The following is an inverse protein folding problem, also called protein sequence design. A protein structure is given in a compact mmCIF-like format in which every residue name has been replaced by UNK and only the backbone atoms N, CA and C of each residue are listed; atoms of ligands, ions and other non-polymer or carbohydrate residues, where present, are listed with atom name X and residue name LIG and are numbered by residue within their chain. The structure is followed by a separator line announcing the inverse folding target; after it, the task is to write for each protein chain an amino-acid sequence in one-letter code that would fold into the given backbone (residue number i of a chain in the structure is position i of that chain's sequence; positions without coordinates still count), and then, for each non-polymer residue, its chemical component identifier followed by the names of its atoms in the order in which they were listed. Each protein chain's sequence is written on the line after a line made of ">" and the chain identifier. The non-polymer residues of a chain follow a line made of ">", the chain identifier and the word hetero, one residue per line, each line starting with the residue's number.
data_IF_537845679008
#
_entry.id   IF_537845679008
#
_cell.length_a   1.000
_cell.length_b   1.000
_cell.length_c   1.000
_cell.angle_alpha   90.00
_cell.angle_beta   90.00
_cell.angle_gamma   90.00
#
_symmetry.space_group_name_H-M   'P 1'
#
loop_
_entity.id
_entity.type
_entity.pdbx_description
1 polymer ?
#
# COMPACT_ATOMS: atom_id res chain seq x y z
N UNK A 1 -29.04 -13.97 24.90
CA UNK A 1 -28.90 -13.25 23.73
C UNK A 1 -28.34 -11.65 23.83
N UNK A 2 -28.76 -10.83 24.81
CA UNK A 2 -28.05 -9.57 24.44
C UNK A 2 -26.73 -9.60 25.09
N UNK A 3 -26.08 -10.06 25.82
CA UNK A 3 -24.74 -10.46 26.48
C UNK A 3 -23.88 -10.90 25.36
N UNK A 4 -24.33 -11.25 24.00
CA UNK A 4 -23.54 -12.21 23.25
C UNK A 4 -23.13 -11.52 22.41
N UNK A 5 -23.75 -10.13 21.52
CA UNK A 5 -23.93 -9.47 20.85
C UNK A 5 -22.71 -8.50 20.97
N UNK A 6 -22.85 -8.10 22.57
CA UNK A 6 -21.98 -7.32 23.18
C UNK A 6 -20.26 -7.66 23.38
N UNK A 7 -20.52 -9.10 23.69
CA UNK A 7 -19.11 -9.86 23.27
C UNK A 7 -18.70 -9.96 22.05
N UNK A 8 -19.02 -10.25 21.13
CA UNK A 8 -18.64 -10.15 19.72
C UNK A 8 -18.53 -8.97 19.22
N UNK A 9 -18.68 -8.00 19.44
CA UNK A 9 -18.06 -6.43 18.81
C UNK A 9 -17.24 -6.41 19.81
N UNK A 10 -17.14 -6.37 21.25
CA UNK A 10 -15.93 -6.13 22.19
C UNK A 10 -15.04 -7.39 21.39
N UNK A 11 -15.18 -8.54 21.42
CA UNK A 11 -14.15 -9.25 20.54
C UNK A 11 -13.59 -9.07 19.85
N UNK A 12 -14.80 -8.47 18.77
CA UNK A 12 -14.30 -7.89 17.51
C UNK A 12 -13.01 -6.22 17.12
N UNK A 13 -13.40 -5.63 18.23
CA UNK A 13 -12.57 -4.91 18.65
C UNK A 13 -11.56 -5.09 19.61
N UNK A 14 -11.31 -5.85 20.27
CA UNK A 14 -10.37 -6.72 21.11
C UNK A 14 -9.07 -7.15 20.00
N UNK A 15 -9.67 -7.67 18.89
CA UNK A 15 -9.07 -8.36 18.21
C UNK A 15 -8.20 -6.95 16.71
N UNK A 16 -8.73 -6.08 16.73
CA UNK A 16 -8.26 -4.78 16.21
C UNK A 16 -6.81 -4.20 17.41
N UNK A 17 -7.58 -4.24 18.28
CA UNK A 17 -6.46 -4.02 19.72
C UNK A 17 -5.03 -4.93 20.02
N UNK A 18 -5.13 -6.27 19.92
CA UNK A 18 -4.07 -7.47 20.07
C UNK A 18 -2.91 -7.44 19.57
N UNK A 19 -2.46 -6.35 18.41
CA UNK A 19 -1.39 -6.23 17.02
C UNK A 19 -1.23 -4.78 17.59
N UNK A 20 -1.56 -3.91 17.72
CA UNK A 20 -1.39 -3.08 18.46
C UNK A 20 -1.51 -1.56 17.27
N UNK A 21 -1.71 -1.68 16.03
CA UNK A 21 -1.52 -0.93 15.26
C UNK A 21 -3.15 -1.26 14.02
N UNK A 22 -3.65 -0.15 13.90
CA UNK A 22 -4.51 -0.18 13.38
C UNK A 22 -4.27 0.36 11.58
N UNK A 23 -5.29 -0.15 10.49
CA UNK A 23 -4.56 -0.21 9.52
C UNK A 23 -6.16 0.43 8.33
N UNK A 24 -6.25 1.23 7.90
CA UNK A 24 -7.05 1.61 7.18
C UNK A 24 -7.48 -0.05 6.02
N UNK A 25 -9.05 0.06 5.86
CA UNK A 25 -9.02 -1.02 5.29
C UNK A 25 -9.61 -0.86 3.84
N UNK A 26 -10.14 -1.95 2.88
CA UNK A 26 -10.31 -1.48 1.21
C UNK A 26 -11.38 -0.44 1.57
N UNK A 27 -12.31 -0.68 2.51
CA UNK A 27 -13.88 -0.76 3.23
C UNK A 27 -14.09 1.70 2.76
N UNK A 28 -13.08 1.22 4.02
CA UNK A 28 -12.45 2.56 4.61
C UNK A 28 -11.75 3.36 3.24
N UNK A 29 -10.59 3.04 2.98
CA UNK A 29 -10.30 3.66 1.47
C UNK A 29 -11.37 3.98 0.14
N UNK A 30 -12.49 3.36 -0.18
CA UNK A 30 -13.45 3.42 -0.86
C UNK A 30 -14.21 4.31 -0.30
N UNK A 31 -14.83 4.16 0.87
CA UNK A 31 -15.82 5.69 1.54
C UNK A 31 -15.19 6.94 1.10
N UNK A 32 -13.75 7.27 1.30
CA UNK A 32 -13.64 8.59 1.01
C UNK A 32 -13.54 8.56 -0.48
N UNK A 33 -12.84 7.61 -1.04
CA UNK A 33 -12.88 7.62 -2.65
C UNK A 33 -14.12 7.89 -3.59
N UNK A 34 -15.24 7.82 -2.80
CA UNK A 34 -16.30 7.83 -3.27
C UNK A 34 -16.64 9.48 -3.29
N UNK A 35 -16.50 10.21 -2.25
CA UNK A 35 -16.59 11.55 -2.15
C UNK A 35 -16.07 12.27 -3.38
N UNK A 36 -15.60 11.87 -4.09
CA UNK A 36 -14.60 12.72 -5.61
C UNK A 36 -15.38 12.77 -6.54
N UNK A 37 -16.82 12.81 -6.02
CA UNK A 37 -17.98 13.67 -6.85
C UNK A 37 -18.43 14.62 -7.05
N UNK A 38 -18.99 15.15 -8.36
CA UNK A 38 -19.89 16.11 -8.28
C UNK A 38 -20.71 16.57 -7.51
N UNK A 39 -21.61 15.57 -7.15
CA UNK A 39 -22.75 15.52 -5.69
C UNK A 39 -22.32 15.46 -4.33
N UNK A 40 -21.15 14.92 -4.79
CA UNK A 40 -20.53 14.53 -3.09
C UNK A 40 -19.60 15.23 -2.64
N UNK A 41 -18.61 15.85 -3.24
CA UNK A 41 -17.31 16.60 -3.09
C UNK A 41 -17.76 18.13 -2.16
N UNK A 42 -17.18 18.42 -1.45
CA UNK A 42 -17.17 19.63 -0.34
C UNK A 42 -15.91 19.94 -0.85
N UNK A 43 -14.77 19.90 -1.68
CA UNK A 43 -13.42 20.40 -1.89
C UNK A 43 -14.23 22.22 -1.89
N UNK A 44 -13.12 23.08 -1.29
CA UNK A 44 -13.84 24.51 -1.68
C UNK A 44 -12.32 24.65 -2.51
N UNK A 45 -11.12 24.61 -2.48
CA UNK A 45 -9.82 24.90 -3.31
C UNK A 45 -9.10 23.83 -3.57
N UNK A 46 -8.06 23.95 -4.69
CA UNK A 46 -7.22 23.17 -4.82
C UNK A 46 -5.67 24.33 -5.03
N UNK A 47 -5.07 23.49 -4.14
CA UNK A 47 -3.63 23.85 -4.12
C UNK A 47 -2.48 23.79 -4.74
N UNK A 48 -1.65 24.17 -5.68
CA UNK A 48 -0.84 23.20 -6.50
C UNK A 48 0.42 24.23 -6.84
N UNK A 49 1.40 23.08 -6.96
CA UNK A 49 2.98 23.42 -7.49
C UNK A 49 3.10 22.90 -8.70
N UNK A 50 3.76 23.78 -9.63
CA UNK A 50 4.08 22.84 -11.15
C UNK A 50 6.03 23.11 -11.09
N UNK A 51 6.26 22.44 -10.94
CA UNK A 51 8.29 22.03 -10.66
C UNK A 51 8.66 21.88 -11.84
N UNK A 52 9.90 22.18 -12.10
CA UNK A 52 10.47 21.72 -13.10
C UNK A 52 12.13 20.74 -13.21
N UNK A 53 12.43 20.34 -14.17
CA UNK A 53 13.45 19.24 -14.20
C UNK A 53 14.73 20.10 -13.36
N UNK A 54 14.51 21.29 -12.95
CA UNK A 54 15.94 21.98 -12.05
C UNK A 54 15.51 22.56 -10.87
N UNK A 55 14.33 21.75 -10.29
CA UNK A 55 13.65 21.77 -9.09
C UNK A 55 13.38 23.50 -9.02
N UNK A 56 13.10 24.12 -9.81
CA UNK A 56 12.56 25.29 -9.40
C UNK A 56 10.36 25.46 -9.50
N UNK A 57 10.21 26.39 -8.98
CA UNK A 57 8.81 26.53 -8.91
C UNK A 57 8.05 27.25 -9.91
N UNK A 58 7.83 26.89 -11.40
CA UNK A 58 7.15 27.39 -12.39
C UNK A 58 5.99 28.04 -12.32
N UNK A 59 5.33 27.81 -11.71
CA UNK A 59 3.72 28.45 -11.73
C UNK A 59 2.55 27.73 -9.85
N UNK A 60 2.21 28.46 -9.64
CA UNK A 60 1.16 27.68 -8.26
C UNK A 60 -0.56 27.72 -8.86
N UNK A 61 -1.02 26.83 -8.54
CA UNK A 61 -2.72 26.60 -8.92
C UNK A 61 -3.14 26.94 -7.06
N UNK A 62 -4.28 28.08 -7.35
CA UNK A 62 -4.97 28.07 -6.17
C UNK A 62 -6.07 28.58 -7.03
N UNK A 63 -7.24 27.57 -7.10
CA UNK A 63 -8.23 27.58 -7.50
C UNK A 63 -9.59 26.87 -6.89
N UNK A 64 -10.46 27.84 -6.84
CA UNK A 64 -11.65 27.94 -6.63
C UNK A 64 -12.55 26.27 -6.98
N UNK A 65 -12.28 25.17 -6.65
CA UNK A 65 -12.49 23.81 -7.18
C UNK A 65 -14.22 23.57 -7.44
N UNK A 66 -15.03 24.56 -6.72
CA UNK A 66 -16.58 24.32 -7.12
C UNK A 66 -17.05 25.48 -8.49
N UNK A 67 -16.11 26.31 -9.12
CA UNK A 67 -16.10 27.32 -10.00
C UNK A 67 -15.59 26.78 -11.10
N UNK A 68 -14.37 26.24 -11.40
CA UNK A 68 -13.79 25.17 -12.49
C UNK A 68 -14.99 24.21 -13.36
N UNK A 69 -14.46 24.38 -14.72
CA UNK A 69 -15.31 23.75 -15.48
C UNK A 69 -15.38 22.18 -15.11
N UNK A 70 -16.90 21.93 -15.13
CA UNK A 70 -16.63 20.60 -14.95
C UNK A 70 -16.21 19.26 -15.71
N UNK A 71 -15.24 19.79 -17.38
CA UNK A 71 -14.26 18.90 -17.37
C UNK A 71 -13.31 18.62 -16.71
N UNK A 72 -12.51 19.81 -16.66
CA UNK A 72 -11.07 20.06 -14.98
C UNK A 72 -11.64 19.31 -14.17
N UNK A 73 -12.98 19.79 -13.46
CA UNK A 73 -13.12 19.05 -12.40
C UNK A 73 -12.95 17.56 -12.07
N UNK A 74 -14.05 16.60 -13.64
CA UNK A 74 -13.19 15.19 -13.38
C UNK A 74 -11.85 15.25 -13.72
N UNK A 75 -11.39 15.64 -14.12
CA UNK A 75 -9.72 15.19 -14.17
C UNK A 75 -8.80 15.24 -12.61
N UNK A 76 -9.03 16.65 -12.46
CA UNK A 76 -8.81 16.19 -10.61
C UNK A 76 -9.22 15.25 -9.95
N UNK A 77 -10.87 14.59 -10.07
CA UNK A 77 -11.19 13.65 -9.44
C UNK A 77 -10.59 12.36 -9.78
N UNK A 78 -10.42 12.32 -11.14
CA UNK A 78 -9.56 11.24 -11.39
C UNK A 78 -8.22 11.01 -11.02
N UNK A 79 -7.34 12.39 -10.59
CA UNK A 79 -6.18 11.78 -9.76
C UNK A 79 -6.17 11.52 -8.71
N UNK A 80 -7.28 11.94 -7.90
CA UNK A 80 -7.34 12.13 -6.66
C UNK A 80 -7.88 10.43 -6.22
N UNK A 81 -9.13 10.17 -7.16
CA UNK A 81 -9.32 8.52 -6.98
C UNK A 81 -8.16 7.68 -7.44
N UNK A 82 -7.55 8.06 -7.77
CA UNK A 82 -5.84 7.33 -8.30
C UNK A 82 -5.26 7.53 -7.04
N UNK A 83 -5.02 8.48 -5.98
CA UNK A 83 -4.00 8.24 -5.14
C UNK A 83 -4.43 7.53 -3.82
N UNK A 84 -6.57 7.11 -4.11
CA UNK A 84 -6.34 5.87 -3.03
C UNK A 84 -7.13 4.70 -4.13
N UNK A 85 -5.86 4.34 -4.93
CA UNK A 85 -6.36 2.93 -5.87
C UNK A 85 -5.28 2.09 -5.40
N UNK A 86 -5.56 0.77 -5.72
CA UNK A 86 -3.99 -0.42 -5.43
C UNK A 86 -4.90 -0.71 -4.35
N UNK A 87 -3.86 -2.11 -4.08
CA UNK A 87 -3.69 -2.80 -3.36
C UNK A 87 -3.73 -2.29 -1.42
N UNK A 88 -4.18 -2.70 -0.35
CA UNK A 88 -3.74 -2.31 0.60
C UNK A 88 -2.79 -3.46 1.01
N UNK A 89 -1.51 -2.82 1.82
CA UNK A 89 -0.46 -3.10 2.49
C UNK A 89 0.94 -3.44 0.62
N UNK A 90 0.44 -2.39 -0.25
CA UNK A 90 1.02 -2.65 -1.40
C UNK A 90 1.30 -1.57 -1.91
N UNK A 91 -0.17 -0.76 -2.99
CA UNK A 91 0.07 0.28 -3.10
C UNK A 91 -0.36 1.60 -1.88
N UNK A 92 -1.14 1.64 -1.28
CA UNK A 92 -1.55 1.77 0.09
C UNK A 92 -1.35 1.24 1.27
N UNK A 93 -0.33 2.48 1.89
CA UNK A 93 -0.07 1.59 3.02
C UNK A 93 -0.30 2.61 4.29
N UNK A 94 -0.69 2.13 4.82
CA UNK A 94 -0.88 2.45 6.56
C UNK A 94 0.32 2.87 7.50
N UNK A 95 0.71 4.19 7.75
CA UNK A 95 1.60 4.08 8.23
C UNK A 95 1.78 5.32 9.35
N UNK A 96 2.19 4.60 10.73
CA UNK A 96 2.07 5.32 12.09
C UNK A 96 2.79 6.22 12.36
N UNK A 97 2.92 7.41 12.89
CA UNK A 97 3.80 8.28 13.15
C UNK A 97 4.45 7.83 14.54
N UNK A 98 5.84 7.83 14.30
CA UNK A 98 6.24 7.92 15.79
C UNK A 98 5.79 9.32 16.66
N UNK A 99 6.03 8.60 17.72
CA UNK A 99 5.72 9.92 18.83
C UNK A 99 6.77 11.21 19.27
N UNK A 100 7.47 11.02 18.75
CA UNK A 100 8.47 12.21 18.04
C UNK A 100 7.86 13.39 17.75
N UNK A 101 7.26 12.60 16.40
CA UNK A 101 6.69 13.22 15.51
C UNK A 101 5.52 13.94 15.84
N UNK A 102 4.83 13.86 16.81
CA UNK A 102 3.43 14.74 17.41
C UNK A 102 3.69 15.63 18.27
N UNK A 103 5.08 16.46 19.05
CA UNK A 103 5.55 17.30 19.13
C UNK A 103 5.22 18.04 18.48
N UNK A 104 5.81 19.97 18.96
CA UNK A 104 6.22 21.01 18.20
C UNK A 104 7.27 20.45 17.69
N UNK A 105 7.36 20.85 16.36
CA UNK A 105 8.67 20.78 15.72
C UNK A 105 8.66 19.77 14.39
N UNK A 106 7.68 18.52 14.98
CA UNK A 106 7.76 17.35 14.30
C UNK A 106 6.61 17.38 13.27
N UNK A 107 6.84 16.20 11.92
CA UNK A 107 6.15 16.47 10.60
C UNK A 107 4.75 16.14 10.98
N UNK A 108 4.24 15.52 11.97
CA UNK A 108 2.81 15.01 12.23
C UNK A 108 1.92 16.79 12.15
N UNK A 109 3.05 17.11 13.20
CA UNK A 109 2.12 18.49 14.21
C UNK A 109 2.27 19.66 12.40
N UNK A 110 3.06 19.35 11.91
CA UNK A 110 3.48 20.41 10.59
C UNK A 110 2.26 20.22 10.16
N UNK A 111 1.78 18.86 9.44
CA UNK A 111 0.42 18.51 8.68
C UNK A 111 -0.47 18.70 9.01
N UNK A 112 -0.58 18.78 10.46
CA UNK A 112 -1.74 19.12 11.64
C UNK A 112 -1.86 20.33 11.29
N UNK A 113 -1.03 21.69 11.45
CA UNK A 113 -0.94 23.13 10.96
C UNK A 113 -1.57 23.20 9.35
N UNK A 114 -0.91 22.51 8.76
CA UNK A 114 -1.10 22.68 7.36
C UNK A 114 -2.76 22.67 7.33
N UNK A 115 -3.41 21.20 7.64
CA UNK A 115 -4.69 20.33 7.99
C UNK A 115 -5.37 21.51 8.39
N UNK A 116 -5.33 21.81 9.30
CA UNK A 116 -6.53 23.20 10.10
C UNK A 116 -6.33 24.49 9.84
N UNK A 117 -5.36 24.60 9.02
CA UNK A 117 -5.71 26.09 8.41
C UNK A 117 -6.32 25.60 6.78
N UNK A 118 -7.10 24.85 6.72
CA UNK A 118 -7.79 24.50 5.73
C UNK A 118 -7.19 25.14 4.15
N UNK A 119 -6.17 25.20 4.26
CA UNK A 119 -4.84 25.38 2.80
C UNK A 119 -5.24 27.14 2.28
N UNK A 120 -5.65 27.91 3.67
CA UNK A 120 -6.05 29.21 3.44
C UNK A 120 -4.16 29.80 4.02
N UNK A 121 -3.14 29.10 4.48
CA UNK A 121 -2.34 30.02 4.91
C UNK A 121 -1.06 29.68 3.99
N UNK A 122 -0.80 30.93 3.02
CA UNK A 122 0.17 30.84 1.97
C UNK A 122 1.88 30.33 2.19
N UNK A 123 2.15 30.83 3.61
CA UNK A 123 3.32 30.66 4.23
C UNK A 123 3.60 28.93 4.61
N UNK A 124 2.57 28.12 5.07
CA UNK A 124 2.87 26.62 5.32
C UNK A 124 2.67 26.35 4.25
N UNK A 125 1.88 26.70 3.09
CA UNK A 125 1.53 26.08 1.45
C UNK A 125 3.36 25.87 0.97
N UNK A 126 3.88 27.14 0.96
CA UNK A 126 4.85 27.20 0.37
C UNK A 126 6.27 26.45 1.05
N UNK A 127 6.10 26.18 2.66
CA UNK A 127 7.28 25.77 3.49
C UNK A 127 7.00 24.26 3.07
N UNK A 128 5.41 23.67 2.63
CA UNK A 128 4.86 22.38 2.20
C UNK A 128 5.59 22.00 0.69
N UNK A 129 5.45 22.44 -0.21
CA UNK A 129 6.35 22.78 -1.17
C UNK A 129 7.82 22.72 -1.29
N UNK A 130 8.26 23.54 -0.74
CA UNK A 130 9.68 23.24 -0.57
C UNK A 130 10.31 21.81 0.04
N UNK A 131 9.63 22.18 1.07
CA UNK A 131 9.93 20.73 1.98
C UNK A 131 9.85 18.90 0.64
N UNK A 132 8.86 19.25 0.05
CA UNK A 132 8.59 18.25 -1.56
C UNK A 132 9.63 18.31 -2.09
N UNK A 133 9.75 19.65 -2.65
CA UNK A 133 11.30 19.77 -3.73
C UNK A 133 12.75 19.26 -3.71
N UNK A 134 12.64 19.58 -2.14
CA UNK A 134 13.91 19.25 -1.30
C UNK A 134 13.91 17.59 -1.16
N UNK A 135 12.47 16.75 -0.99
CA UNK A 135 12.66 14.97 -0.55
C UNK A 135 12.09 14.75 -1.47
N UNK A 136 11.59 14.72 -2.84
CA UNK A 136 11.17 14.25 -3.82
C UNK A 136 12.33 13.45 -5.17
N UNK A 137 12.63 12.80 -5.07
CA UNK A 137 13.79 12.26 -5.86
C UNK A 137 13.23 11.76 -7.22
N UNK A 138 12.74 13.09 -7.96
CA UNK A 138 12.72 12.80 -8.93
C UNK A 138 13.77 13.91 -10.50
N UNK A 139 13.78 13.67 -11.16
CA UNK A 139 14.46 14.20 -12.62
C UNK A 139 13.92 15.38 -13.40
N UNK A 140 12.55 14.89 -13.31
CA UNK A 140 11.63 15.45 -14.60
C UNK A 140 10.82 16.58 -13.78
N UNK A 141 9.56 17.05 -14.79
CA UNK A 141 8.60 18.05 -14.09
C UNK A 141 7.77 17.36 -13.61
N UNK A 142 7.26 17.97 -12.48
CA UNK A 142 5.84 17.27 -11.75
C UNK A 142 5.17 18.32 -11.01
N UNK A 143 3.70 18.12 -10.73
CA UNK A 143 3.15 18.58 -10.12
C UNK A 143 2.46 18.28 -9.04
N UNK A 144 2.76 19.19 -7.95
CA UNK A 144 2.10 18.79 -6.62
C UNK A 144 0.67 19.26 -6.49
N UNK A 145 -0.27 18.40 -6.15
CA UNK A 145 -1.31 19.18 -5.91
C UNK A 145 -1.64 18.75 -4.37
N UNK A 146 -2.67 19.42 -3.82
CA UNK A 146 -3.05 19.49 -2.15
C UNK A 146 -4.22 19.74 -2.54
N UNK A 147 -5.07 19.28 -1.50
CA UNK A 147 -6.66 19.48 -1.47
C UNK A 147 -6.82 19.29 0.22
N UNK A 148 -7.91 20.39 0.72
CA UNK A 148 -8.46 19.81 2.03
C UNK A 148 -9.84 19.93 1.54
N UNK A 149 -10.55 18.67 2.76
CA UNK A 149 -11.78 18.59 2.77
C UNK A 149 -12.31 17.90 3.97
N UNK A 150 -13.52 17.75 4.00
CA UNK A 150 -14.26 17.59 5.38
C UNK A 150 -15.16 16.74 4.76
N UNK A 151 -15.70 15.56 5.96
CA UNK A 151 -16.44 14.45 5.51
C UNK A 151 -17.62 14.18 6.67
N UNK A 152 -18.80 14.70 6.82
CA UNK A 152 -19.78 14.54 7.73
C UNK A 152 -20.05 12.97 7.95
N UNK A 153 -19.69 11.76 8.52
CA UNK A 153 -19.57 10.65 8.79
C UNK A 153 -20.85 10.33 8.78
N UNK A 154 -21.55 9.52 8.40
CA UNK A 154 -23.01 9.43 8.73
C UNK A 154 -23.09 8.31 9.55
N UNK A 155 -24.19 8.82 10.80
CA UNK A 155 -24.34 8.01 11.81
C UNK A 155 -24.95 5.96 11.38
N UNK A 156 -24.69 5.40 11.85
CA UNK A 156 -25.53 3.95 11.86
C UNK A 156 -26.17 3.60 13.06
N UNK A 157 -27.16 3.68 12.55
CA UNK A 157 -28.39 2.65 13.60
C UNK A 157 -27.68 1.08 14.32
N UNK A 158 -28.25 1.05 15.21
CA UNK A 158 -28.12 -0.55 15.85
C UNK A 158 -27.97 -1.55 15.00
N UNK A 159 -29.22 -1.50 14.36
CA UNK A 159 -29.33 -2.16 12.93
C UNK A 159 -28.87 -2.15 11.73
N UNK A 160 -27.52 -1.38 11.52
CA UNK A 160 -26.78 -1.19 10.60
C UNK A 160 -27.11 -0.44 9.48
N UNK A 161 -28.14 0.36 9.37
CA UNK A 161 -28.81 1.56 8.38
C UNK A 161 -27.68 2.65 8.93
N UNK A 162 -27.68 3.25 7.66
CA UNK A 162 -27.00 4.26 7.59
C UNK A 162 -27.84 5.79 7.54
N UNK A 163 -27.95 6.95 8.71
CA UNK A 163 -28.74 7.88 9.00
C UNK A 163 -27.92 9.02 8.17
N UNK A 164 -28.43 9.51 7.23
CA UNK A 164 -28.07 10.51 6.32
C UNK A 164 -28.82 12.03 7.04
N UNK A 165 -29.40 11.67 8.31
CA UNK A 165 -29.75 13.00 9.10
C UNK A 165 -28.58 12.78 10.23
N UNK A 166 -27.72 12.38 10.92
CA UNK A 166 -27.23 12.27 11.64
C UNK A 166 -25.72 12.04 11.83
N UNK A 167 -24.81 13.01 12.18
CA UNK A 167 -23.38 12.97 11.85
C UNK A 167 -22.81 12.15 12.86
N UNK A 168 -21.95 11.13 13.30
CA UNK A 168 -21.63 10.65 14.27
C UNK A 168 -20.02 11.56 14.08
N UNK A 169 -19.33 11.97 13.49
CA UNK A 169 -18.19 12.68 13.66
C UNK A 169 -17.87 13.28 11.91
N UNK A 170 -16.89 14.66 12.22
CA UNK A 170 -17.01 15.41 11.14
C UNK A 170 -14.97 14.41 10.81
N UNK A 171 -14.89 14.37 9.61
CA UNK A 171 -13.57 13.67 9.14
C UNK A 171 -12.93 14.88 7.99
N UNK A 172 -11.85 15.45 8.99
CA UNK A 172 -11.29 16.81 8.21
C UNK A 172 -10.22 16.07 7.73
N UNK A 173 -9.66 16.90 6.43
CA UNK A 173 -8.69 15.85 5.94
C UNK A 173 -7.93 16.67 4.89
N UNK A 174 -6.29 16.63 4.84
CA UNK A 174 -5.79 16.83 3.60
C UNK A 174 -5.27 15.81 3.02
N UNK A 175 -5.36 15.70 1.50
CA UNK A 175 -4.83 14.96 0.61
C UNK A 175 -3.93 15.16 -0.24
N UNK A 176 -2.30 15.00 -0.65
CA UNK A 176 -1.44 14.90 -1.84
C UNK A 176 -1.72 14.23 -2.46
N UNK A 177 -1.18 14.88 -4.07
CA UNK A 177 -1.04 13.96 -5.23
C UNK A 177 0.17 14.39 -5.91
N UNK A 178 1.34 13.58 -6.47
CA UNK A 178 2.18 14.27 -7.37
C UNK A 178 2.15 13.64 -8.24
N UNK A 179 2.67 14.10 -9.44
CA UNK A 179 2.10 13.76 -10.87
C UNK A 179 3.18 14.56 -11.38
N UNK A 180 4.12 13.44 -12.15
CA UNK A 180 4.94 13.31 -13.19
C UNK A 180 4.17 14.58 -14.49
N UNK A 181 4.64 15.07 -14.64
CA UNK A 181 4.19 16.36 -16.15
C UNK A 181 5.52 15.90 -17.33
N UNK A 182 5.16 15.04 -18.73
CA UNK A 182 5.75 15.08 -19.26
C UNK A 182 5.11 15.95 -20.83
N UNK A 183 6.45 15.88 -21.54
CA UNK A 183 5.72 16.33 -23.09
C UNK A 183 5.04 14.99 -24.12
N UNK A 184 3.62 15.88 -24.38
CA UNK A 184 2.77 14.55 -25.58
C UNK A 184 3.56 13.65 -26.23
N UNK A 185 3.14 12.86 -26.78
CA UNK A 185 3.85 12.55 -28.01
C UNK A 185 4.44 13.45 -29.21
N UNK A 186 5.27 13.54 -30.01
CA UNK A 186 5.69 13.77 -31.03
C UNK A 186 4.79 13.42 -32.57
N UNK A 187 4.88 13.62 -33.44
CA UNK A 187 3.85 12.88 -34.32
C UNK A 187 3.00 13.93 -34.88
N UNK A 188 2.05 13.59 -36.58
CA UNK A 188 1.45 14.14 -37.20
C UNK A 188 -0.04 14.36 -36.51
N UNK A 189 -0.97 15.42 -36.33
CA UNK A 189 -2.44 15.71 -36.07
C UNK A 189 -3.12 15.85 -36.85
N UNK A 190 -4.17 15.72 -36.96
CA UNK A 190 -5.22 16.15 -38.31
C UNK A 190 -5.97 17.23 -37.61
N UNK A 191 -5.64 18.46 -38.51
CA UNK A 191 -6.63 19.57 -38.12
C UNK A 191 -7.71 19.87 -38.58
N UNK A 192 -9.12 19.56 -38.32
CA UNK A 192 -10.51 19.53 -38.88
C UNK A 192 -10.60 20.67 -40.00
N UNK A 193 -10.05 21.74 -38.95
CA UNK A 193 -10.04 23.64 -39.60
C UNK A 193 -9.56 23.30 -40.83
N UNK A 194 -8.67 23.04 -40.88
CA UNK A 194 -7.70 22.80 -42.28
C UNK A 194 -7.59 21.71 -43.15
N UNK A 195 -8.06 20.57 -42.71
CA UNK A 195 -8.32 19.31 -43.29
C UNK A 195 -7.11 18.44 -43.53
N UNK A 196 -5.85 18.73 -43.13
CA UNK A 196 -4.90 18.01 -43.09
C UNK A 196 -3.94 17.96 -41.89
N UNK A 197 -3.04 17.23 -42.19
CA UNK A 197 -2.29 16.88 -41.09
C UNK A 197 -1.06 17.87 -41.23
N UNK A 198 -0.32 18.13 -40.04
CA UNK A 198 0.38 18.81 -39.79
C UNK A 198 1.16 18.32 -38.07
N UNK A 199 2.31 18.51 -38.34
CA UNK A 199 3.52 18.59 -37.21
C UNK A 199 2.38 18.94 -35.64
N UNK A 200 2.48 17.72 -34.98
CA UNK A 200 1.38 17.94 -33.58
C UNK A 200 2.26 19.14 -32.54
N UNK A 201 1.28 19.67 -32.00
CA UNK A 201 2.11 20.72 -30.74
C UNK A 201 2.22 19.62 -30.27
N UNK A 202 3.05 19.91 -29.29
CA UNK A 202 3.92 19.19 -28.01
C UNK A 202 2.97 20.01 -26.77
N UNK A 203 2.23 19.24 -25.99
CA UNK A 203 1.76 20.16 -24.62
C UNK A 203 2.50 19.39 -23.50
N UNK A 204 2.47 19.91 -22.26
CA UNK A 204 2.75 19.14 -21.15
C UNK A 204 1.71 18.71 -20.45
N UNK A 205 1.71 17.78 -20.69
CA UNK A 205 0.63 16.44 -20.18
C UNK A 205 0.67 16.07 -18.74
N UNK A 206 -0.08 15.86 -17.70
CA UNK A 206 -0.31 15.94 -16.41
C UNK A 206 -0.50 14.39 -16.69
N UNK A 207 0.77 13.38 -16.17
CA UNK A 207 -0.06 11.86 -15.98
C UNK A 207 -0.51 11.74 -14.63
N UNK A 208 -0.88 10.22 -14.12
CA UNK A 208 -1.87 9.50 -13.00
C UNK A 208 -0.35 9.80 -11.87
N UNK A 209 -0.88 10.22 -10.31
CA UNK A 209 -0.22 10.06 -9.41
C UNK A 209 1.13 9.10 -9.16
N UNK A 210 1.99 9.36 -8.95
CA UNK A 210 3.33 8.32 -8.75
C UNK A 210 3.25 8.27 -7.20
N UNK A 211 3.32 9.22 -6.31
CA UNK A 211 3.29 9.34 -4.99
C UNK A 211 2.17 9.97 -4.40
N UNK A 212 1.48 9.64 -3.20
CA UNK A 212 0.70 10.36 -2.71
C UNK A 212 0.22 10.28 -1.07
N UNK A 213 -0.59 11.10 -0.29
CA UNK A 213 -1.02 10.55 1.22
C UNK A 213 -1.87 11.35 1.27
N UNK A 214 -2.69 10.65 2.56
CA UNK A 214 -4.03 11.13 3.05
C UNK A 214 -3.64 11.33 4.33
N UNK A 215 -4.09 12.63 4.99
CA UNK A 215 -3.86 12.74 6.35
C UNK A 215 -4.87 14.15 7.04
N UNK A 216 -5.33 13.30 8.31
CA UNK A 216 -5.23 11.90 8.90
C UNK A 216 -5.56 10.58 8.20
N UNK A 217 -5.43 9.33 8.72
CA UNK A 217 -6.07 8.12 7.90
C UNK A 217 -7.20 7.85 8.53
N UNK A 218 -8.24 7.34 7.78
CA UNK A 218 -9.45 7.35 8.05
C UNK A 218 -9.87 5.61 8.24
N UNK A 219 -9.77 5.22 9.86
CA UNK A 219 -9.89 4.09 10.22
C UNK A 219 -11.32 3.98 11.16
N UNK A 220 -11.75 3.06 10.49
CA UNK A 220 -13.15 2.19 11.11
C UNK A 220 -13.73 3.72 11.02
N UNK A 221 -14.14 4.64 10.12
CA UNK A 221 -15.13 5.43 10.20
C UNK A 221 -14.73 6.51 10.81
N UNK A 222 -13.50 6.80 11.63
CA UNK A 222 -12.85 7.72 12.69
C UNK A 222 -11.60 7.82 11.99
N UNK A 223 -11.36 9.49 12.53
CA UNK A 223 -10.41 9.85 12.24
C UNK A 223 -9.24 9.90 13.12
N UNK A 224 -8.13 9.03 12.69
CA UNK A 224 -7.48 8.87 13.31
C UNK A 224 -5.55 9.67 12.82
N UNK A 225 -5.39 10.65 13.63
CA UNK A 225 -4.04 11.52 13.84
C UNK A 225 -2.97 10.85 14.07
N UNK A 226 -2.73 10.01 14.00
CA UNK A 226 -1.29 9.03 14.55
C UNK A 226 -1.06 8.61 13.13
N UNK A 227 -2.13 8.26 12.31
CA UNK A 227 -1.66 7.49 11.52
C UNK A 227 -1.88 8.48 9.90
N UNK A 228 -1.00 8.26 8.54
CA UNK A 228 -1.01 8.93 7.18
C UNK A 228 -1.29 6.97 6.42
N UNK A 229 -2.04 7.16 5.32
CA UNK A 229 -2.18 6.74 4.33
C UNK A 229 -1.58 7.36 3.13
N UNK A 230 -0.19 6.64 2.86
CA UNK A 230 0.79 6.61 2.10
C UNK A 230 0.18 5.78 0.76
N UNK A 231 0.23 6.21 -0.27
CA UNK A 231 0.01 5.75 -1.92
C UNK A 231 1.41 5.95 -2.53
N UNK A 232 1.56 4.86 -3.23
CA UNK A 232 2.71 4.91 -4.05
C UNK A 232 1.99 4.13 -5.91
N UNK A 233 2.80 4.09 -6.68
CA UNK A 233 2.19 3.55 -8.33
C UNK A 233 3.17 2.69 -8.08
N UNK A 234 4.39 2.57 -8.18
CA UNK A 234 5.74 1.74 -7.99
C UNK A 234 5.92 1.11 -6.60
N UNK A 235 5.24 0.10 -6.23
CA UNK A 235 5.25 -0.70 -4.46
C UNK A 235 6.42 -1.25 -4.15
N UNK A 236 7.19 -1.25 -5.25
CA UNK A 236 8.92 -1.73 -5.07
C UNK A 236 10.03 -0.39 -4.88
N UNK A 237 9.25 0.45 -5.38
CA UNK A 237 10.51 1.69 -5.17
C UNK A 237 9.63 2.85 -4.07
N UNK A 238 9.93 2.88 -3.09
CA UNK A 238 9.70 3.92 -1.92
C UNK A 238 10.58 4.99 -2.38
N UNK A 239 9.88 6.36 -1.98
CA UNK A 239 11.04 7.49 -1.91
C UNK A 239 10.82 8.32 -0.49
N UNK A 240 11.99 7.35 0.10
CA UNK A 240 12.55 7.17 0.77
C UNK A 240 12.87 8.66 2.20
N UNK A 241 12.99 9.77 1.19
CA UNK A 241 13.61 11.02 1.80
C UNK A 241 12.09 11.68 1.62
N UNK A 242 10.60 11.24 1.18
CA UNK A 242 9.69 11.63 1.00
C UNK A 242 8.82 11.07 2.44
N UNK A 243 9.04 9.82 2.87
CA UNK A 243 8.19 9.06 3.71
C UNK A 243 9.10 9.66 4.78
N UNK A 244 10.47 9.83 5.24
CA UNK A 244 11.17 10.07 6.56
C UNK A 244 10.95 11.40 6.39
N UNK A 245 10.96 12.83 5.68
CA UNK A 245 11.16 14.03 6.08
C UNK A 245 9.67 14.49 5.79
N UNK A 246 8.78 14.44 4.76
CA UNK A 246 7.51 15.08 4.50
C UNK A 246 6.70 14.12 5.38
N UNK A 247 6.77 13.08 5.71
CA UNK A 247 5.62 12.13 6.49
C UNK A 247 6.01 12.00 7.78
N UNK A 248 7.31 11.55 8.15
CA UNK A 248 8.14 11.68 9.26
C UNK A 248 8.04 9.97 9.92
N UNK A 249 7.06 9.43 9.25
CA UNK A 249 7.41 7.70 9.69
C UNK A 249 7.73 7.16 9.42
N UNK A 250 8.58 5.81 10.13
CA UNK A 250 9.52 4.57 9.59
C UNK A 250 9.45 4.42 8.19
N UNK A 251 10.08 3.36 7.77
CA UNK A 251 9.99 3.26 6.38
C UNK A 251 9.27 1.84 6.17
N UNK A 252 7.85 1.68 5.87
CA UNK A 252 7.66 0.09 5.30
C UNK A 252 8.14 -1.25 4.55
N UNK A 253 8.50 -2.02 5.13
CA UNK A 253 9.03 -3.05 4.00
C UNK A 253 7.94 -3.32 3.19
N UNK A 254 9.06 -3.15 1.79
CA UNK A 254 8.35 -3.27 0.40
C UNK A 254 7.13 -5.16 0.34
N UNK A 255 6.82 -5.08 -0.72
CA UNK A 255 5.73 -6.36 -1.39
C UNK A 255 6.60 -7.34 -1.18
N UNK A 256 8.15 -6.91 -2.42
CA UNK A 256 9.17 -7.79 -2.05
C UNK A 256 9.78 -8.23 -1.13
N UNK A 257 10.10 -7.08 -0.73
CA UNK A 257 10.53 -7.52 1.31
C UNK A 257 10.04 -8.46 1.52
N UNK A 258 8.93 -8.27 2.06
CA UNK A 258 7.95 -9.07 2.57
C UNK A 258 7.93 -10.47 2.28
N UNK A 259 8.01 -10.89 1.32
CA UNK A 259 7.86 -12.21 -0.03
C UNK A 259 9.15 -12.78 0.93
N UNK A 260 10.28 -11.97 0.46
CA UNK A 260 11.47 -12.24 0.86
C UNK A 260 11.57 -12.81 2.91
N UNK A 261 11.08 -11.98 3.31
CA UNK A 261 11.26 -11.92 4.63
C UNK A 261 10.56 -13.52 5.18
N UNK A 262 9.20 -13.62 4.33
CA UNK A 262 8.61 -14.91 4.70
C UNK A 262 9.30 -16.00 3.97
N UNK A 263 9.91 -16.12 3.20
CA UNK A 263 10.47 -17.23 2.69
C UNK A 263 12.05 -17.84 3.34
N UNK A 264 12.92 -16.69 3.89
CA UNK A 264 13.34 -16.59 5.23
C UNK A 264 13.28 -17.44 6.39
N UNK A 265 11.89 -17.27 7.00
CA UNK A 265 11.28 -17.67 8.11
C UNK A 265 11.09 -18.92 7.71
N UNK A 266 10.29 -19.67 6.42
CA UNK A 266 9.84 -20.67 6.53
C UNK A 266 11.01 -21.80 6.05
N UNK A 267 12.25 -21.20 5.29
CA UNK A 267 13.61 -21.84 4.73
C UNK A 267 14.32 -21.95 6.06
N UNK A 268 14.30 -21.22 7.08
CA UNK A 268 15.48 -21.46 8.19
C UNK A 268 14.80 -22.51 9.32
N UNK A 269 12.80 -22.35 9.53
CA UNK A 269 12.41 -23.22 10.38
C UNK A 269 12.52 -24.41 9.62
N UNK A 270 12.26 -24.94 8.08
CA UNK A 270 12.41 -26.20 7.64
C UNK A 270 13.43 -27.13 7.83
N UNK A 271 14.67 -26.35 7.64
CA UNK A 271 16.04 -26.66 7.25
C UNK A 271 16.21 -27.67 6.13
N UNK A 272 16.60 -28.73 6.79
CA UNK A 272 16.83 -29.93 5.62
C UNK A 272 14.96 -30.68 5.40
N UNK A 273 14.51 -30.10 5.90
CA UNK A 273 12.87 -30.57 5.68
C UNK A 273 12.31 -29.47 4.56
N UNK A 274 12.87 -28.85 4.23
CA UNK A 274 12.56 -27.75 2.97
C UNK A 274 12.71 -28.62 1.74
N UNK A 275 11.75 -29.44 1.13
CA UNK A 275 11.01 -29.94 0.08
C UNK A 275 10.25 -29.42 -0.63
N UNK A 276 10.20 -29.59 -1.94
CA UNK A 276 8.94 -29.68 -2.65
C UNK A 276 7.58 -29.42 -2.23
N UNK A 277 7.09 -31.13 -1.59
CA UNK A 277 5.98 -31.36 -1.12
C UNK A 277 5.28 -30.15 0.20
N UNK A 278 6.42 -30.31 1.68
CA UNK A 278 6.15 -28.87 2.20
C UNK A 278 6.24 -27.47 1.93
N UNK A 279 6.56 -26.89 0.86
CA UNK A 279 6.63 -25.56 0.26
C UNK A 279 5.07 -25.94 -0.18
N UNK A 280 5.20 -26.49 -1.08
CA UNK A 280 3.57 -26.93 -1.66
C UNK A 280 2.34 -26.91 -0.55
N UNK A 281 2.23 -27.79 0.41
CA UNK A 281 1.66 -27.62 1.28
C UNK A 281 1.30 -26.22 1.99
N UNK A 282 2.43 -25.41 2.61
CA UNK A 282 2.09 -24.35 2.91
C UNK A 282 1.76 -22.98 2.11
N UNK A 283 2.05 -22.97 0.68
CA UNK A 283 1.68 -22.14 -0.35
C UNK A 283 -0.04 -22.81 -0.09
N UNK A 284 -0.37 -24.01 -0.88
CA UNK A 284 -1.72 -24.47 -0.58
C UNK A 284 -2.92 -23.99 0.88
N UNK A 285 -2.02 -24.13 1.32
CA UNK A 285 -3.18 -23.49 2.76
C UNK A 285 -2.91 -22.11 2.81
N UNK A 286 -2.13 -21.62 2.36
CA UNK A 286 -1.96 -19.75 2.52
C UNK A 286 -2.97 -19.39 1.71
N UNK A 287 -2.95 -20.24 0.16
CA UNK A 287 -4.10 -19.55 -0.53
C UNK A 287 -5.52 -20.01 0.08
N UNK A 288 -5.63 -21.10 0.61
CA UNK A 288 -6.81 -21.20 0.81
C UNK A 288 -7.17 -20.20 2.25
N UNK A 289 -6.16 -20.05 3.30
CA UNK A 289 -6.76 -18.82 3.99
C UNK A 289 -6.82 -17.34 3.56
N UNK A 290 -6.18 -16.89 2.16
CA UNK A 290 -6.89 -15.67 1.74
C UNK A 290 -8.49 -15.71 1.13
N UNK A 291 -8.31 -17.02 0.23
CA UNK A 291 -9.64 -16.88 -0.28
C UNK A 291 -10.72 -17.12 0.69
N UNK A 292 -10.26 -17.78 2.03
CA UNK A 292 -11.57 -17.59 2.98
C UNK A 292 -11.68 -16.52 3.34
N UNK A 293 -10.72 -14.77 3.74
CA UNK A 293 -11.02 -13.94 3.93
C UNK A 293 -10.86 -13.00 2.25
N UNK A 294 -11.58 -13.58 1.34
CA UNK A 294 -11.22 -12.47 0.42
C UNK A 294 -12.37 -11.87 0.22
N UNK A 295 -13.50 -11.47 1.11
CA UNK A 295 -15.30 -10.96 0.94
C UNK A 295 -14.76 -10.16 2.58
N UNK A 296 -13.59 -9.69 3.17
CA UNK A 296 -13.55 -9.38 4.79
C UNK A 296 -13.13 -7.69 4.31
N UNK A 297 -13.07 -7.39 4.49
CA UNK A 297 -12.83 -5.57 4.53
C UNK A 297 -11.51 -5.78 5.14
N UNK A 298 -11.12 -6.45 5.78
CA UNK A 298 -9.51 -6.14 6.45
C UNK A 298 -8.65 -6.94 5.53
N UNK A 299 -7.12 -6.59 5.41
CA UNK A 299 -6.39 -7.54 4.74
C UNK A 299 -5.90 -8.72 5.43
N UNK A 300 -5.38 -10.06 5.31
CA UNK A 300 -5.17 -11.03 6.07
C UNK A 300 -3.69 -10.29 6.20
N UNK A 301 -3.45 -10.55 6.96
CA UNK A 301 -1.64 -10.10 7.91
C UNK A 301 -1.06 -11.72 8.54
N UNK A 302 0.24 -11.52 8.01
CA UNK A 302 1.12 -12.67 8.64
C UNK A 302 1.67 -12.16 9.81
N UNK A 303 1.21 -12.49 10.91
CA UNK A 303 1.68 -12.24 12.45
C UNK A 303 2.61 -13.49 12.41
N UNK A 304 3.20 -13.35 13.65
CA UNK A 304 3.88 -14.41 14.18
C UNK A 304 3.40 -15.62 14.58
N UNK A 305 2.39 -15.62 15.09
CA UNK A 305 1.35 -16.42 15.81
C UNK A 305 0.15 -16.98 14.05
N UNK A 306 0.06 -16.07 13.23
CA UNK A 306 -0.03 -16.48 12.07
C UNK A 306 0.59 -17.66 11.31
N UNK A 307 1.72 -17.24 10.89
CA UNK A 307 2.77 -18.21 10.79
C UNK A 307 2.98 -19.17 11.13
N UNK A 308 3.18 -19.55 12.63
CA UNK A 308 3.08 -20.09 13.46
C UNK A 308 2.47 -21.90 13.25
N UNK A 309 1.09 -20.91 13.22
CA UNK A 309 -0.71 -21.94 13.04
C UNK A 309 -0.09 -22.21 11.38
N UNK A 310 -0.02 -21.52 10.55
CA UNK A 310 0.03 -22.13 8.89
C UNK A 310 0.90 -23.21 8.62
N UNK A 311 2.26 -22.86 9.44
CA UNK A 311 3.61 -23.96 9.57
C UNK A 311 2.95 -25.43 10.18
N UNK A 312 2.47 -25.17 11.15
CA UNK A 312 1.78 -26.30 12.02
C UNK A 312 0.95 -27.77 11.43
N UNK A 313 -0.26 -25.79 10.78
CA UNK A 313 -1.24 -26.99 9.53
C UNK A 313 -0.67 -27.68 8.65
N UNK A 314 0.40 -27.08 8.15
CA UNK A 314 0.92 -27.63 6.85
C UNK A 314 1.85 -29.12 7.45
N UNK A 315 1.80 -29.33 8.66
CA UNK A 315 2.76 -30.55 8.90
C UNK A 315 4.26 -30.39 9.51
N UNK A 316 4.84 -29.17 9.90
CA UNK A 316 5.80 -29.30 10.41
C UNK A 316 6.04 -29.63 11.89
N UNK A 317 6.81 -30.88 12.10
CA UNK A 317 7.35 -31.47 13.30
C UNK A 317 7.50 -30.21 14.28
N UNK A 318 7.07 -30.63 15.68
CA UNK A 318 7.15 -29.87 16.63
C UNK A 318 8.46 -29.53 16.81
N UNK A 319 9.58 -30.90 16.60
CA UNK A 319 11.21 -30.38 16.91
C UNK A 319 11.45 -28.87 16.17
N UNK A 320 10.99 -28.54 14.65
CA UNK A 320 11.61 -27.59 14.12
C UNK A 320 10.93 -26.68 14.59
N UNK A 321 9.17 -26.55 15.07
CA UNK A 321 8.60 -25.09 15.67
C UNK A 321 9.24 -24.70 17.06
N UNK A 322 10.46 -25.70 17.69
CA UNK A 322 10.91 -25.32 19.01
C UNK A 322 11.76 -24.00 18.46
N UNK A 323 12.34 -23.96 17.30
CA UNK A 323 13.24 -22.93 17.36
C UNK A 323 12.66 -21.78 16.39
N UNK A 324 11.09 -21.77 16.24
CA UNK A 324 10.62 -20.88 15.19
C UNK A 324 10.99 -19.74 15.77
N UNK A 325 10.55 -19.35 16.82
CA UNK A 325 10.38 -18.08 17.52
C UNK A 325 11.89 -17.29 17.37
N UNK A 326 13.11 -17.75 18.01
CA UNK A 326 13.98 -17.16 17.74
C UNK A 326 14.24 -17.07 15.82
N UNK A 327 13.85 -17.90 15.05
CA UNK A 327 13.83 -17.67 13.73
C UNK A 327 13.10 -16.45 13.40
N UNK A 328 12.01 -16.58 13.62
CA UNK A 328 10.99 -15.27 13.28
C UNK A 328 12.08 -13.80 14.09
N UNK A 329 12.47 -13.96 15.16
CA UNK A 329 12.99 -12.56 15.76
C UNK A 329 14.19 -12.19 14.96
N UNK A 330 14.97 -13.49 14.52
CA UNK A 330 16.20 -13.57 14.19
C UNK A 330 16.02 -12.22 12.71
N UNK A 331 15.18 -13.18 11.64
CA UNK A 331 14.76 -12.62 10.59
C UNK A 331 14.53 -11.26 10.16
N UNK A 332 13.22 -11.31 10.98
CA UNK A 332 12.75 -9.62 11.41
C UNK A 332 13.17 -8.54 11.55
N UNK A 333 14.51 -9.12 12.86
CA UNK A 333 15.32 -7.96 12.89
C UNK A 333 16.18 -6.98 12.20
N UNK A 334 16.95 -8.29 11.15
CA UNK A 334 17.45 -8.20 10.20
C UNK A 334 16.42 -7.62 8.87
N UNK A 335 15.15 -7.93 8.63
CA UNK A 335 14.70 -6.89 7.34
C UNK A 335 13.97 -5.58 7.94
N UNK A 336 14.30 -5.33 9.06
CA UNK A 336 13.51 -3.90 9.57
C UNK A 336 14.81 -2.64 9.04
N UNK A 337 14.61 -1.71 8.54
CA UNK A 337 14.70 -0.45 7.88
C UNK A 337 15.82 0.17 9.56
N UNK A 338 17.74 0.44 9.27
CA UNK A 338 18.32 0.94 10.23
C UNK A 338 17.64 1.98 10.99
N UNK A 339 18.14 2.22 12.39
CA UNK A 339 17.56 3.60 12.87
C UNK A 339 18.54 4.48 12.17
N UNK A 340 17.28 5.73 12.13
CA UNK A 340 18.31 7.20 11.33
C UNK A 340 18.83 7.51 12.72
N UNK A 341 20.31 7.94 12.92
CA UNK A 341 20.61 8.34 14.01
C UNK A 341 20.11 9.99 14.12
N UNK A 342 19.60 9.99 15.14
CA UNK A 342 19.25 11.86 15.86
C UNK A 342 20.17 12.83 15.05
N UNK A 343 20.16 13.46 14.22
CA UNK A 343 21.07 14.32 14.23
C UNK A 343 21.51 15.10 14.90
N UNK A 344 20.99 15.52 16.03
CA UNK A 344 21.07 16.69 17.57
C UNK A 344 21.99 15.54 18.50
N UNK A 345 23.37 16.16 18.17
CA UNK A 345 24.56 15.44 19.52
C UNK A 345 23.93 16.85 21.07
N UNK A 346 22.77 16.85 21.65
CA UNK A 346 22.45 17.82 22.75
C UNK A 346 21.40 17.16 23.19
N UNK A 347 20.53 16.48 22.39
CA UNK A 347 18.80 15.82 23.23
C UNK A 347 19.47 14.90 24.09
N UNK A 348 19.54 15.34 25.52
CA UNK A 348 19.63 14.01 26.80
C UNK A 348 18.51 12.83 25.85
N UNK A 349 19.31 11.23 26.15
CA UNK A 349 18.84 10.28 25.98
C UNK A 349 17.16 10.27 26.50
N UNK A 350 16.16 10.57 25.70
CA UNK A 350 14.93 10.33 25.93
C UNK A 350 14.99 8.60 26.00
N UNK A 351 14.33 8.31 26.81
CA UNK A 351 13.72 6.96 27.27
C UNK A 351 13.07 6.02 26.11
N UNK A 352 13.67 5.70 25.22
CA UNK A 352 13.06 5.35 24.30
C UNK A 352 12.83 3.98 24.49
N UNK A 353 11.05 3.77 24.83
CA UNK A 353 10.52 2.79 25.05
C UNK A 353 11.01 1.89 23.43
N UNK A 354 11.32 0.77 23.74
CA UNK A 354 11.64 0.07 22.45
C UNK A 354 10.35 -0.36 22.10
N UNK A 355 10.04 0.14 21.22
CA UNK A 355 8.44 0.06 20.10
C UNK A 355 8.89 -1.53 19.70
N UNK A 356 8.57 -2.54 19.84
CA UNK A 356 8.48 -3.46 18.77
C UNK A 356 7.99 -3.19 17.44
N UNK A 357 8.93 -3.28 16.33
CA UNK A 357 9.18 -2.80 14.67
C UNK A 357 8.13 -4.10 14.50
N UNK A 358 7.01 -4.15 14.68
CA UNK A 358 6.14 -5.04 14.10
C UNK A 358 6.20 -4.84 12.65
N UNK A 359 7.23 -6.12 11.65
CA UNK A 359 7.25 -6.32 10.41
C UNK A 359 6.04 -6.85 9.53
N UNK A 360 5.00 -5.90 9.33
CA UNK A 360 3.62 -6.16 9.27
C UNK A 360 3.82 -6.62 7.78
N UNK A 361 3.21 -8.05 7.37
CA UNK A 361 3.45 -8.72 6.13
C UNK A 361 1.79 -9.23 5.66
N UNK A 362 1.51 -8.67 4.38
CA UNK A 362 0.06 -9.20 4.24
C UNK A 362 0.40 -10.31 3.52
N UNK A 363 -0.79 -11.39 3.60
CA UNK A 363 -0.46 -12.44 2.91
C UNK A 363 -0.78 -12.20 1.25
N UNK A 364 -1.32 -11.20 0.90
CA UNK A 364 -1.53 -11.27 -0.70
C UNK A 364 0.30 -10.78 -1.46
N UNK A 365 0.88 -10.04 -0.19
CA UNK A 365 2.20 -9.64 -0.64
C UNK A 365 3.03 -11.13 -0.74
N UNK A 366 3.20 -12.17 -0.62
CA UNK A 366 3.62 -13.41 0.51
C UNK A 366 3.41 -14.41 -0.90
N UNK A 367 1.87 -14.52 -0.47
CA UNK A 367 1.50 -15.57 -1.99
C UNK A 367 1.59 -15.16 -3.27
N UNK A 368 1.58 -15.53 -4.12
CA UNK A 368 1.22 -15.89 -5.57
C UNK A 368 0.18 -16.39 -5.97
N UNK A 369 -1.03 -15.84 -5.98
CA UNK A 369 -2.81 -16.30 -6.08
C UNK A 369 -2.69 -17.07 -7.65
N UNK A 370 -1.74 -16.46 -8.45
CA UNK A 370 -2.17 -16.56 -10.00
C UNK A 370 -1.10 -17.85 -10.22
N UNK A 371 -0.12 -17.31 -10.10
CA UNK A 371 0.63 -18.54 -10.34
C UNK A 371 1.21 -19.32 -9.39
N UNK A 372 1.79 -20.86 -9.10
CA UNK A 372 2.78 -21.49 -8.02
C UNK A 372 3.81 -21.48 -9.77
N UNK A 373 5.44 -21.38 -9.02
CA UNK A 373 6.48 -21.18 -10.54
C UNK A 373 7.55 -22.10 -9.02
N UNK A 374 8.19 -23.19 -10.16
CA UNK A 374 9.35 -24.12 -9.93
C UNK A 374 10.99 -22.96 -10.95
N UNK A 375 11.51 -22.99 -10.09
CA UNK A 375 12.15 -22.62 -10.48
C UNK A 375 13.89 -23.23 -10.26
N UNK A 376 14.55 -23.53 -11.51
CA UNK A 376 15.95 -23.79 -11.75
C UNK A 376 16.70 -22.72 -12.58
N UNK A 377 18.24 -23.23 -12.06
CA UNK A 377 18.57 -22.12 -12.47
C UNK A 377 18.39 -21.85 -14.51
N UNK A 378 18.20 -22.90 -15.37
CA UNK A 378 17.74 -23.18 -16.32
C UNK A 378 16.62 -23.15 -17.07
N UNK A 379 15.60 -23.53 -16.03
CA UNK A 379 14.15 -23.87 -16.33
C UNK A 379 13.34 -23.05 -15.65
N UNK A 380 12.57 -22.43 -15.86
CA UNK A 380 11.24 -22.01 -15.12
C UNK A 380 10.02 -22.77 -15.54
N UNK A 381 9.28 -23.30 -14.76
CA UNK A 381 7.79 -24.26 -14.51
C UNK A 381 6.74 -23.16 -13.83
N UNK A 382 5.34 -22.74 -14.77
CA UNK A 382 4.80 -21.88 -13.76
C UNK A 382 3.77 -22.86 -14.66
N UNK A 383 2.62 -23.06 -12.92
CA UNK A 383 1.38 -24.08 -12.46
C UNK A 383 0.44 -23.26 -12.23
N UNK A 384 -0.93 -23.28 -12.75
CA UNK A 384 -2.13 -23.06 -12.06
C UNK A 384 -1.76 -23.68 -10.58
N UNK A 385 -2.24 -22.48 -9.97
CA UNK A 385 -2.37 -22.57 -8.21
C UNK A 385 -3.40 -23.85 -7.45
N UNK A 386 -4.29 -23.60 -8.49
CA UNK A 386 -5.58 -25.11 -8.51
C UNK A 386 -4.66 -26.65 -8.77
N UNK A 387 -3.75 -26.30 -9.49
CA UNK A 387 -3.59 -27.55 -10.32
C UNK A 387 -1.87 -27.77 -10.19
N UNK A 388 -1.12 -27.45 -8.64
CA UNK A 388 0.05 -28.08 -8.51
C UNK A 388 0.49 -29.14 -7.93
N UNK A 389 -1.26 -30.60 -7.76
CA UNK A 389 -1.03 -32.02 -8.39
C UNK A 389 0.06 -32.70 -9.73
N UNK A 390 -0.67 -31.55 -10.24
CA UNK A 390 -0.26 -32.05 -11.93
C UNK A 390 1.63 -32.17 -12.06
N UNK A 391 2.75 -31.42 -10.71
CA UNK A 391 3.83 -31.09 -10.49
C UNK A 391 4.54 -31.95 -9.32
N UNK A 392 4.92 -33.28 -9.43
CA UNK A 392 6.02 -33.64 -8.92
C UNK A 392 7.64 -33.71 -8.48
N UNK A 393 7.86 -34.53 -7.60
CA UNK A 393 9.56 -34.81 -7.45
C UNK A 393 9.58 -36.46 -7.26
N UNK A 394 10.34 -37.00 -8.14
CA UNK A 394 10.37 -38.08 -8.26
C UNK A 394 11.86 -38.72 -8.51
N UNK A 395 12.71 -39.83 -8.07
CA UNK A 395 13.82 -40.07 -8.32
C UNK A 395 13.80 -40.87 -10.12
N UNK A 396 14.24 -40.76 -10.73
CA UNK A 396 14.78 -41.71 -11.77
C UNK A 396 15.72 -41.56 -12.05
N UNK A 397 16.46 -42.95 -11.96
CA UNK A 397 17.48 -43.51 -12.37
C UNK A 397 18.55 -42.97 -11.81
N UNK A 398 18.17 -42.97 -10.22
CA UNK A 398 19.39 -41.98 -9.21
C UNK A 398 19.30 -40.30 -9.47
N UNK A 399 18.39 -39.92 -10.11
CA UNK A 399 18.79 -38.26 -10.09
C UNK A 399 16.78 -38.05 -9.77
N UNK A 400 17.17 -37.08 -9.05
CA UNK A 400 15.92 -35.97 -8.54
C UNK A 400 15.93 -35.31 -9.64
N UNK A 401 14.27 -35.98 -9.80
CA UNK A 401 13.70 -34.99 -11.38
C UNK A 401 12.33 -34.39 -10.66
N UNK A 402 12.02 -33.22 -12.06
CA UNK A 402 10.82 -32.72 -11.17
C UNK A 402 10.03 -33.43 -12.47
N UNK A 403 8.43 -33.80 -12.32
CA UNK A 403 7.88 -34.27 -13.20
C UNK A 403 6.58 -33.81 -13.61
N UNK A 404 6.28 -33.13 -15.02
CA UNK A 404 4.89 -32.80 -14.75
C UNK A 404 4.05 -33.95 -15.34
N UNK A 405 2.63 -34.36 -14.92
CA UNK A 405 1.65 -35.14 -15.25
C UNK A 405 0.80 -34.31 -16.80
N UNK A 406 0.72 -34.75 -17.58
CA UNK A 406 0.19 -34.67 -18.80
C UNK A 406 -0.76 -34.86 -19.26
N UNK A 407 -2.20 -34.39 -18.96
CA UNK A 407 -3.50 -34.90 -18.72
C UNK A 407 -3.71 -34.48 -19.67
N UNK A 408 -3.56 -33.45 -21.33
CA UNK A 408 -4.22 -33.59 -22.17
C UNK A 408 -3.30 -32.93 -23.44
N UNK A 409 -3.69 -32.02 -24.30
CA UNK A 409 -2.67 -32.24 -25.63
C UNK A 409 -1.22 -31.18 -25.22
N UNK A 410 -0.29 -31.53 -25.53
CA UNK A 410 1.05 -30.65 -25.32
C UNK A 410 1.53 -30.09 -26.23
N UNK A 411 1.81 -29.12 -26.29
CA UNK A 411 2.17 -28.01 -27.23
C UNK A 411 4.13 -27.63 -27.31
N UNK A 412 4.56 -27.64 -28.30
CA UNK A 412 5.99 -27.27 -27.93
C UNK A 412 6.60 -26.22 -29.19
N UNK A 413 6.64 -24.92 -28.23
CA UNK A 413 6.66 -23.74 -29.19
C UNK A 413 5.42 -23.62 -30.50
N UNK A 414 4.23 -23.62 -29.65
CA UNK A 414 2.89 -23.57 -30.54
C UNK A 414 2.67 -24.78 -31.41
N UNK A 415 3.06 -26.03 -31.28
CA UNK A 415 3.24 -27.03 -32.22
C UNK A 415 2.70 -28.01 -31.07
N UNK A 416 1.29 -28.39 -31.45
CA UNK A 416 0.61 -30.00 -31.18
C UNK A 416 1.49 -31.26 -31.23
N UNK A 417 1.79 -32.13 -29.82
CA UNK A 417 2.84 -33.02 -30.27
C UNK A 417 1.91 -33.92 -29.67
N UNK A 418 2.18 -35.11 -30.52
CA UNK A 418 1.27 -36.40 -30.24
C UNK A 418 1.69 -37.05 -28.72
N UNK A 419 0.79 -37.23 -27.58
CA UNK A 419 1.27 -38.05 -26.88
C UNK A 419 0.90 -39.64 -26.85
N UNK A 420 1.39 -40.45 -27.62
CA UNK A 420 1.24 -41.97 -28.08
C UNK A 420 1.92 -42.73 -26.63
#
# INVERSE_FOLDING_TARGET
>A
RKRSVIADVITQNISLYRNGVLFMTKKDVLEIRHLFAPKECSISKIRGCYVDGDCNKVATINEQFLTMPEEETYKYFEILKKTLSGSIGKNLVTMPFPTSQEFEGGTQEFLNKLRKSKLENDELINEFYDKVIENYDYTGNYLILLIHDTYDVPGKTTDGIMMDDASDEVYDYIMCSICHVNLSKAGLSYFDVESTFHNRVRDWVVDMPDIGFLFPAFIDRSTDIHNVLYYTKKPEELHDSFISNILGTSLPITAGEQKDVFQEIVAETLGDDCNYDMVRTIHDNLNEMIEQRKDSPEPLTLSKNTIKNLLTESGVSDEKMADFDAHYEKVTAAAAPPEQPSENPEDEPAIVVPREKSTVMYATNVANTKTFEVKTPDVVIKVNPERTDLVETMEIDGRKCIVIQISDQVEVNGIPINNK
#
